data_IF_998580998138
#
_entry.id   IF_998580998138
#
_cell.length_a   1.000
_cell.length_b   1.000
_cell.length_c   1.000
_cell.angle_alpha   90.00
_cell.angle_beta   90.00
_cell.angle_gamma   90.00
#
_symmetry.space_group_name_H-M   'P 1'
#
loop_
_entity.id
_entity.type
_entity.pdbx_description
1 polymer ?
#
# COMPACT_ATOMS: atom_id res chain seq x y z
N UNK A 1 15.10 11.47 16.47
CA UNK A 1 15.44 12.43 15.44
C UNK A 1 15.55 11.16 14.57
N UNK A 2 14.29 10.74 13.84
CA UNK A 2 14.49 9.69 12.30
C UNK A 2 15.58 10.54 11.53
N UNK A 3 16.61 9.67 11.18
CA UNK A 3 17.69 10.00 9.91
C UNK A 3 17.04 9.76 9.09
N UNK A 4 16.43 10.22 8.13
CA UNK A 4 15.93 9.81 6.89
C UNK A 4 17.62 9.33 5.90
N UNK A 5 17.75 8.40 5.12
CA UNK A 5 18.81 8.11 4.81
C UNK A 5 18.76 9.06 3.67
N UNK A 6 19.70 9.74 3.46
CA UNK A 6 20.44 10.55 2.23
C UNK A 6 20.65 9.10 1.04
N UNK A 7 20.09 9.40 -0.46
CA UNK A 7 19.91 8.32 -1.65
C UNK A 7 21.23 8.27 -1.60
N UNK A 8 22.12 8.58 -1.45
CA UNK A 8 23.71 8.47 -1.53
C UNK A 8 24.21 7.49 -0.42
N UNK A 9 23.34 7.36 0.64
CA UNK A 9 24.23 6.12 1.77
C UNK A 9 23.64 5.29 1.13
N UNK A 10 22.26 4.63 0.67
CA UNK A 10 21.58 3.72 0.01
C UNK A 10 22.99 2.69 -1.11
N UNK A 11 23.18 4.06 -2.27
CA UNK A 11 24.41 3.19 -3.13
C UNK A 11 25.74 2.76 -2.27
N UNK A 12 25.94 2.94 -1.07
CA UNK A 12 27.11 2.18 -0.35
C UNK A 12 26.75 0.93 0.24
N UNK A 13 25.24 0.39 -0.03
CA UNK A 13 24.54 -0.77 0.77
C UNK A 13 24.13 -1.57 -0.35
N UNK A 14 24.46 -2.04 -1.35
CA UNK A 14 24.11 -3.10 -2.30
C UNK A 14 22.34 -3.95 -1.84
N UNK A 15 22.34 -4.42 -0.66
CA UNK A 15 21.01 -4.89 0.16
C UNK A 15 20.35 -4.06 0.22
N UNK A 16 20.56 -2.82 0.23
CA UNK A 16 19.20 -1.73 0.49
C UNK A 16 18.96 -1.36 -1.35
N UNK A 17 20.16 -1.37 -2.61
CA UNK A 17 19.86 -1.32 -3.81
C UNK A 17 18.49 -2.52 -4.52
N UNK A 18 19.44 -3.73 -3.34
CA UNK A 18 18.19 -5.11 -3.91
C UNK A 18 16.92 -5.01 -3.72
N UNK A 19 16.83 -4.42 -2.40
CA UNK A 19 15.44 -4.30 -2.18
C UNK A 19 14.77 -2.87 -2.72
N UNK A 20 15.07 -1.98 -3.28
CA UNK A 20 14.57 -1.16 -3.95
C UNK A 20 14.11 -1.74 -4.88
N UNK A 21 14.96 -2.80 -5.82
CA UNK A 21 14.85 -3.26 -7.27
C UNK A 21 13.84 -3.47 -7.01
N UNK A 22 13.66 -4.80 -5.93
CA UNK A 22 12.29 -5.64 -5.78
C UNK A 22 11.32 -4.84 -5.19
N UNK A 23 11.49 -3.57 -4.67
CA UNK A 23 10.45 -3.28 -4.20
C UNK A 23 9.65 -2.77 -5.78
N UNK A 24 10.07 -1.90 -6.10
CA UNK A 24 9.91 -1.20 -8.12
C UNK A 24 9.19 -1.91 -8.79
N UNK A 25 9.96 -3.50 -8.57
CA UNK A 25 9.53 -4.90 -9.45
C UNK A 25 8.24 -5.34 -8.98
N UNK A 26 7.79 -5.11 -7.28
CA UNK A 26 6.62 -5.44 -6.86
C UNK A 26 5.42 -5.23 -7.25
N UNK A 27 4.90 -6.27 -7.90
CA UNK A 27 3.05 -6.11 -8.26
C UNK A 27 2.21 -6.42 -7.23
N UNK A 28 1.53 -6.04 -6.79
CA UNK A 28 0.46 -5.73 -5.66
C UNK A 28 -0.49 -7.19 -5.94
N UNK A 29 -0.77 -8.05 -5.27
CA UNK A 29 -1.92 -9.11 -5.79
C UNK A 29 -2.75 -9.22 -5.82
N UNK A 30 -3.57 -8.03 -4.90
CA UNK A 30 -4.94 -8.08 -4.78
C UNK A 30 -5.23 -6.68 -5.48
N UNK A 31 -5.65 -6.46 -5.86
CA UNK A 31 -6.11 -5.12 -7.04
C UNK A 31 -7.78 -5.22 -6.20
N UNK A 32 -8.19 -3.86 -5.49
CA UNK A 32 -9.35 -4.12 -4.72
C UNK A 32 -9.98 -3.67 -6.43
N UNK A 33 -11.33 -4.81 -6.19
CA UNK A 33 -12.11 -4.69 -7.45
C UNK A 33 -13.71 -4.40 -6.65
N UNK A 34 -14.06 -3.17 -6.96
CA UNK A 34 -15.21 -2.91 -6.21
C UNK A 34 -16.12 -3.09 -7.71
N UNK A 35 -17.29 -3.14 -7.89
CA UNK A 35 -18.35 -3.44 -8.74
C UNK A 35 -19.13 -2.03 -8.54
N UNK A 36 -18.94 -0.83 -10.06
CA UNK A 36 -19.91 0.17 -9.69
C UNK A 36 -21.31 -0.11 -9.18
N UNK A 37 -21.72 -0.95 -9.09
CA UNK A 37 -23.38 -1.14 -8.72
C UNK A 37 -23.09 -1.04 -7.02
N UNK A 38 -22.28 -1.31 -6.35
CA UNK A 38 -22.48 -1.04 -4.60
C UNK A 38 -21.36 0.21 -4.56
N UNK A 39 -22.93 1.21 -4.74
CA UNK A 39 -22.18 2.93 -4.81
C UNK A 39 -22.16 2.98 -3.10
N UNK A 40 -22.35 1.91 -1.97
CA UNK A 40 -22.46 2.02 -0.57
C UNK A 40 -21.03 1.38 0.15
N UNK A 41 -20.94 0.38 -0.71
CA UNK A 41 -19.25 0.11 -0.34
C UNK A 41 -17.84 1.25 -1.31
N UNK A 42 -18.47 1.87 -2.30
CA UNK A 42 -17.40 2.54 -2.55
C UNK A 42 -16.96 3.86 -1.93
N UNK A 43 -18.27 4.07 -0.78
CA UNK A 43 -18.28 5.11 0.21
C UNK A 43 -17.96 5.05 1.26
N UNK A 44 -17.86 3.46 1.71
CA UNK A 44 -16.78 3.41 3.25
C UNK A 44 -15.88 3.32 2.68
N UNK A 45 -15.32 3.30 1.11
CA UNK A 45 -13.67 3.49 1.01
C UNK A 45 -13.38 4.56 1.06
N UNK A 46 -14.23 5.20 0.62
CA UNK A 46 -13.92 6.70 0.67
C UNK A 46 -13.59 7.63 2.08
N UNK A 47 -14.52 7.04 3.22
CA UNK A 47 -14.31 7.55 4.20
C UNK A 47 -13.03 6.56 4.93
N UNK A 48 -12.87 5.39 4.73
CA UNK A 48 -11.20 4.74 4.88
C UNK A 48 -10.80 5.75 4.97
N UNK A 49 -10.38 6.00 3.55
CA UNK A 49 -9.16 7.23 2.79
C UNK A 49 -9.14 8.42 3.87
N UNK A 50 -10.35 8.76 4.08
CA UNK A 50 -10.50 10.20 4.78
C UNK A 50 -9.78 10.00 6.10
N UNK A 51 -10.09 8.64 6.67
CA UNK A 51 -9.96 8.26 8.47
C UNK A 51 -8.52 7.75 8.42
N UNK A 52 -8.19 7.02 7.33
CA UNK A 52 -7.19 6.16 8.19
C UNK A 52 -5.62 6.56 7.12
N UNK A 53 -5.78 7.33 6.02
CA UNK A 53 -4.81 8.27 5.27
C UNK A 53 -4.12 7.02 4.82
N UNK A 54 -2.52 6.55 4.97
CA UNK A 54 -1.75 5.61 4.98
C UNK A 54 -2.28 4.60 4.58
N UNK A 55 -2.68 4.07 6.31
CA UNK A 55 -3.04 2.65 6.55
C UNK A 55 -4.15 2.19 5.90
N UNK A 56 -4.81 3.22 5.37
CA UNK A 56 -6.15 2.46 4.36
C UNK A 56 -5.38 1.90 3.13
N UNK A 57 -4.40 2.06 2.28
CA UNK A 57 -3.90 1.80 1.43
C UNK A 57 -3.35 -0.37 2.36
N UNK A 58 -3.11 -0.15 3.35
CA UNK A 58 -2.89 -1.29 3.74
C UNK A 58 -4.01 -2.43 3.96
N UNK A 59 -5.34 -2.05 4.45
CA UNK A 59 -6.25 -2.37 4.51
C UNK A 59 -6.91 -2.96 3.36
N UNK A 60 -6.73 -2.08 1.97
CA UNK A 60 -7.14 -2.36 0.77
C UNK A 60 -6.43 -3.56 0.20
N UNK A 61 -5.27 -4.30 0.60
CA UNK A 61 -4.39 -4.96 -0.08
C UNK A 61 -4.63 -6.25 0.92
N UNK A 62 -5.66 -6.42 1.62
CA UNK A 62 -6.11 -7.35 2.77
C UNK A 62 -6.47 -8.65 1.99
N UNK A 63 -6.59 -9.91 2.23
CA UNK A 63 -7.52 -10.41 1.31
C UNK A 63 -8.80 -10.40 1.34
N UNK A 64 -9.74 -10.69 0.77
CA UNK A 64 -11.07 -10.54 0.39
C UNK A 64 -11.74 -11.25 1.80
N UNK A 65 -11.43 -12.33 1.77
CA UNK A 65 -12.02 -12.54 3.25
C UNK A 65 -12.23 -11.91 4.16
N UNK A 66 -11.31 -11.00 4.32
CA UNK A 66 -10.73 -10.33 5.72
C UNK A 66 -10.91 -8.77 5.72
N UNK A 67 -10.98 -8.42 4.60
CA UNK A 67 -11.07 -7.21 4.26
C UNK A 67 -12.26 -6.33 4.84
N UNK A 68 -13.47 -6.91 4.49
CA UNK A 68 -14.73 -6.25 4.37
C UNK A 68 -15.35 -6.47 5.53
N UNK A 69 -14.56 -7.46 6.79
CA UNK A 69 -14.91 -7.90 7.75
C UNK A 69 -15.69 -6.85 9.15
#
# INVERSE_FOLDING_TARGET
MSKVPSLFQTISHPSEISALIQFIFYKPKNILKIKSENKQKIRCYEFLDQTSRSFAAVIKQLDDAVRDA
#
